data_IF_379956387719
#
_entry.id   IF_379956387719
#
_cell.length_a   1.000
_cell.length_b   1.000
_cell.length_c   1.000
_cell.angle_alpha   90.00
_cell.angle_beta   90.00
_cell.angle_gamma   90.00
#
_symmetry.space_group_name_H-M   'P 1'
#
loop_
_entity.id
_entity.type
_entity.pdbx_description
1 polymer ?
#
# COMPACT_ATOMS: atom_id res chain seq x y z
N UNK A 1 -16.23 -3.26 4.93
CA UNK A 1 -17.17 -3.50 3.61
C UNK A 1 -16.96 -4.38 2.83
N UNK A 2 -18.46 -4.89 2.67
CA UNK A 2 -18.78 -5.75 1.64
C UNK A 2 -19.18 -4.91 0.81
N UNK A 3 -17.88 -5.13 -0.30
CA UNK A 3 -17.98 -5.05 -2.04
C UNK A 3 -19.03 -5.58 -2.73
N UNK A 4 -20.04 -4.89 -3.33
CA UNK A 4 -20.75 -5.34 -4.72
C UNK A 4 -19.63 -5.83 -5.32
N UNK A 5 -20.48 -7.52 -5.06
CA UNK A 5 -19.76 -8.54 -6.26
C UNK A 5 -18.72 -9.09 -5.57
N UNK A 6 -17.35 -8.29 -5.57
CA UNK A 6 -16.33 -9.10 -5.52
C UNK A 6 -16.15 -9.20 -3.57
N UNK A 7 -16.85 -8.23 -2.90
CA UNK A 7 -16.40 -8.65 -1.44
C UNK A 7 -17.32 -9.54 -1.00
N UNK A 8 -17.77 -10.77 -1.92
CA UNK A 8 -18.44 -12.41 -1.81
C UNK A 8 -16.75 -12.83 -1.88
N UNK A 9 -16.13 -13.05 -2.22
CA UNK A 9 -15.07 -13.47 -2.77
C UNK A 9 -13.51 -13.45 -2.13
N UNK A 10 -13.20 -11.88 -2.64
CA UNK A 10 -12.35 -11.28 -2.23
C UNK A 10 -12.40 -10.06 -1.25
N UNK A 11 -11.40 -9.34 -0.42
CA UNK A 11 -10.93 -8.26 0.26
C UNK A 11 -9.69 -7.52 -0.70
N UNK A 12 -9.44 -6.22 0.29
CA UNK A 12 -8.30 -5.79 -0.14
C UNK A 12 -7.08 -6.33 -0.51
N UNK A 13 -7.05 -7.16 0.89
CA UNK A 13 -5.83 -7.98 0.44
C UNK A 13 -5.76 -8.70 -0.24
N UNK A 14 -6.64 -9.56 -0.73
CA UNK A 14 -6.22 -10.68 -1.91
C UNK A 14 -6.66 -9.70 -3.50
N UNK A 15 -7.14 -8.24 -3.31
CA UNK A 15 -6.96 -7.89 -4.46
C UNK A 15 -5.29 -7.21 -4.87
N UNK A 16 -4.71 -6.70 -3.64
CA UNK A 16 -3.38 -6.21 -3.16
C UNK A 16 -2.10 -7.61 -3.88
N UNK A 17 -2.60 -8.91 -3.61
CA UNK A 17 -1.83 -9.90 -3.75
C UNK A 17 -1.64 -10.33 -4.92
N UNK A 18 -2.41 -9.51 -6.24
CA UNK A 18 -1.87 -9.58 -7.10
C UNK A 18 -0.94 -8.89 -7.79
N UNK A 19 -0.33 -7.95 -6.80
CA UNK A 19 1.06 -6.91 -7.04
C UNK A 19 1.91 -8.12 -7.08
N UNK A 20 2.10 -9.42 -6.19
CA UNK A 20 3.13 -10.00 -6.13
C UNK A 20 4.08 -10.95 -7.59
N UNK A 21 5.03 -10.73 -7.91
CA UNK A 21 5.95 -10.28 -6.32
C UNK A 21 7.24 -8.77 -6.73
N UNK A 22 5.98 -7.90 -7.68
CA UNK A 22 6.47 -6.44 -7.49
C UNK A 22 6.48 -5.41 -6.14
N UNK A 23 6.92 -4.92 -6.25
CA UNK A 23 6.68 -3.84 -5.39
C UNK A 23 5.67 -2.98 -5.06
N UNK A 24 4.72 -2.73 -4.01
CA UNK A 24 3.70 -2.38 -3.55
C UNK A 24 3.51 -1.55 -2.54
N UNK A 25 2.96 -0.05 -1.93
CA UNK A 25 3.05 0.72 -1.22
C UNK A 25 1.39 0.95 -1.19
N UNK A 26 1.45 1.97 0.19
CA UNK A 26 -0.38 2.21 0.63
C UNK A 26 0.20 3.34 0.94
N UNK A 27 -0.67 4.71 0.86
CA UNK A 27 -0.49 5.71 1.48
C UNK A 27 -2.08 5.90 2.54
N UNK A 28 -1.91 6.36 3.73
CA UNK A 28 -3.00 6.78 4.66
C UNK A 28 -2.91 7.88 4.94
N UNK A 29 -4.15 8.94 5.06
CA UNK A 29 -4.18 9.88 5.72
C UNK A 29 -5.17 10.33 6.62
N UNK A 30 -4.75 10.31 7.83
CA UNK A 30 -5.57 10.18 9.13
C UNK A 30 -6.97 10.34 9.01
N UNK A 31 -6.95 12.20 8.18
CA UNK A 31 -8.22 12.57 8.12
C UNK A 31 -9.27 12.55 6.93
N UNK A 32 -8.30 11.12 6.24
CA UNK A 32 -9.39 11.30 4.55
C UNK A 32 -10.26 10.15 5.28
N UNK A 33 -11.39 10.71 4.69
CA UNK A 33 -12.96 10.12 5.03
C UNK A 33 -13.22 8.85 4.25
N UNK A 34 -12.34 8.42 3.36
CA UNK A 34 -12.65 7.40 2.79
C UNK A 34 -12.68 6.01 3.34
N UNK A 35 -12.03 6.07 4.41
CA UNK A 35 -11.91 4.58 5.19
C UNK A 35 -11.05 4.97 6.45
N UNK A 36 -11.23 4.55 7.67
CA UNK A 36 -10.46 4.38 8.98
C UNK A 36 -9.20 4.07 8.73
N UNK A 37 -8.44 4.14 9.75
CA UNK A 37 -7.02 3.72 10.31
C UNK A 37 -6.95 2.25 9.82
N UNK A 38 -8.20 2.04 11.01
CA UNK A 38 -7.51 0.54 11.55
C UNK A 38 -8.15 -0.57 10.38
N UNK A 39 -8.98 0.05 9.44
CA UNK A 39 -9.28 -0.82 8.63
C UNK A 39 -8.16 -1.20 7.20
N UNK A 40 -7.72 -0.09 6.88
CA UNK A 40 -6.87 -0.12 5.89
C UNK A 40 -5.37 -0.44 6.97
N UNK A 41 -4.99 -0.59 7.96
CA UNK A 41 -3.71 -1.06 8.94
C UNK A 41 -4.32 -2.41 8.60
N UNK A 42 -5.63 -2.99 8.84
CA UNK A 42 -5.63 -4.42 9.14
C UNK A 42 -5.90 -4.72 7.63
N UNK A 43 -6.10 -4.34 6.30
CA UNK A 43 -5.83 -5.00 5.33
C UNK A 43 -4.33 -5.05 4.62
N UNK A 44 -3.93 -3.88 5.08
CA UNK A 44 -2.38 -3.81 4.56
C UNK A 44 -1.29 -4.99 5.41
N UNK A 45 -1.85 -5.14 6.56
CA UNK A 45 -1.48 -6.14 7.75
C UNK A 45 -1.61 -7.73 7.00
N UNK A 46 -2.24 -8.28 6.32
CA UNK A 46 -2.93 -9.39 5.55
C UNK A 46 -1.75 -9.49 4.84
N UNK A 47 -1.60 -8.12 3.90
CA UNK A 47 -0.61 -7.90 2.47
C UNK A 47 1.09 -8.06 2.92
N UNK A 48 1.01 -7.58 3.98
CA UNK A 48 2.44 -7.51 4.47
C UNK A 48 2.53 -8.89 5.25
N UNK A 49 2.49 -9.68 5.69
CA UNK A 49 2.55 -11.17 5.99
C UNK A 49 2.67 -11.76 4.86
N UNK A 50 1.73 -11.72 3.79
CA UNK A 50 2.00 -12.43 3.19
C UNK A 50 2.97 -12.52 1.89
N UNK A 51 3.74 -11.02 1.57
CA UNK A 51 5.18 -10.72 1.55
C UNK A 51 6.39 -11.18 2.19
N UNK A 52 5.85 -10.74 3.71
CA UNK A 52 7.34 -11.80 4.48
C UNK A 52 7.26 -13.56 4.37
N UNK A 53 6.47 -13.81 4.35
CA UNK A 53 6.09 -15.14 4.25
C UNK A 53 6.67 -15.50 2.63
N UNK A 54 6.62 -15.20 1.95
CA UNK A 54 7.68 -15.27 0.60
C UNK A 54 8.92 -14.45 0.36
N UNK A 55 9.51 -13.79 1.63
CA UNK A 55 10.28 -13.57 1.39
C UNK A 55 10.88 -11.69 1.08
N UNK A 56 9.50 -11.77 0.73
CA UNK A 56 9.78 -10.15 -0.48
C UNK A 56 9.53 -8.86 0.71
N UNK A 57 9.42 -9.18 2.18
CA UNK A 57 9.05 -7.70 3.26
C UNK A 57 9.70 -6.95 3.25
N UNK A 58 10.70 -6.54 1.80
CA UNK A 58 11.48 -5.23 1.35
C UNK A 58 10.79 -4.42 0.01
N UNK A 59 9.70 -5.58 0.03
CA UNK A 59 8.82 -4.92 -1.71
C UNK A 59 7.87 -4.30 -1.47
N UNK A 60 7.38 -3.98 0.33
CA UNK A 60 5.90 -3.19 0.68
C UNK A 60 6.16 -2.53 1.85
N UNK A 61 5.12 -1.12 1.47
CA UNK A 61 5.82 -0.63 2.16
C UNK A 61 4.50 0.14 3.24
N UNK A 62 3.42 0.91 3.87
CA UNK A 62 2.73 1.93 4.47
C UNK A 62 3.20 3.01 5.19
N UNK A 63 2.38 4.45 4.33
CA UNK A 63 3.04 5.52 5.05
C UNK A 63 1.77 6.30 5.54
N UNK A 64 1.64 6.54 6.83
CA UNK A 64 0.59 7.11 7.65
C UNK A 64 0.82 8.70 7.69
N UNK A 65 -0.17 9.80 7.35
CA UNK A 65 0.69 10.91 7.99
C UNK A 65 -0.94 11.44 7.94
N UNK A 66 -0.29 12.77 8.73
CA UNK A 66 -1.68 13.51 9.17
C UNK A 66 -2.16 15.03 8.38
N UNK A 67 -3.33 14.33 7.39
CA UNK A 67 -4.01 14.78 6.63
C UNK A 67 -5.04 14.42 5.66
N UNK A 68 -5.70 15.06 5.06
CA UNK A 68 -7.03 14.90 4.37
C UNK A 68 -6.97 14.19 3.69
N UNK A 69 -7.97 13.51 2.49
CA UNK A 69 -8.28 12.50 1.43
C UNK A 69 -7.26 13.57 0.50
N UNK A 70 -5.91 13.09 0.09
CA UNK A 70 -4.49 13.76 -0.77
C UNK A 70 -3.51 12.68 -1.11
N UNK A 71 -3.10 12.63 -1.90
CA UNK A 71 -1.60 12.37 -2.22
C UNK A 71 -0.74 12.99 -1.79
N UNK A 72 0.23 11.83 -0.80
CA UNK A 72 0.87 12.94 0.39
C UNK A 72 2.51 12.85 -0.50
N UNK A 73 2.84 11.59 -1.22
CA UNK A 73 4.21 11.80 -2.17
C UNK A 73 5.46 11.59 -1.39
N UNK A 74 5.45 11.95 -0.17
CA UNK A 74 7.20 11.89 0.39
C UNK A 74 7.43 10.48 0.36
N UNK A 75 7.04 9.29 1.12
CA UNK A 75 7.29 8.23 0.89
C UNK A 75 6.92 7.04 -0.03
N UNK A 76 6.24 7.80 -1.29
CA UNK A 76 5.90 7.26 -2.46
C UNK A 76 7.07 7.58 -3.18
N UNK A 77 7.69 8.54 -3.54
CA UNK A 77 8.74 9.36 -3.94
C UNK A 77 10.16 8.25 -3.40
N UNK A 78 10.09 8.15 -2.38
CA UNK A 78 11.41 7.43 -1.78
C UNK A 78 11.29 5.81 -2.38
N UNK A 79 9.84 5.42 -2.13
CA UNK A 79 9.85 4.12 -2.70
C UNK A 79 9.75 3.82 -3.98
N UNK A 80 9.51 4.67 -4.54
CA UNK A 80 9.87 4.64 -6.42
C UNK A 80 10.59 4.85 -6.61
N UNK A 81 11.91 5.49 -6.02
CA UNK A 81 13.41 5.99 -6.55
C UNK A 81 14.16 4.37 -5.97
N UNK A 82 13.78 3.87 -5.17
CA UNK A 82 14.17 2.35 -4.53
C UNK A 82 13.89 1.31 -5.42
N UNK A 83 13.01 1.32 -6.08
CA UNK A 83 12.49 0.14 -7.07
C UNK A 83 12.51 0.14 -8.26
N UNK A 84 12.29 1.56 -9.10
CA UNK A 84 12.03 1.78 -10.08
C UNK A 84 13.90 1.86 -11.06
N UNK A 85 14.48 2.07 -9.81
CA UNK A 85 15.86 2.75 -10.58
C UNK A 85 16.13 3.53 -11.65
N UNK A 86 14.95 4.60 -11.31
CA UNK A 86 14.66 5.61 -11.68
C UNK A 86 16.54 6.86 -11.84
N UNK A 87 16.97 6.64 -13.02
CA UNK A 87 18.45 7.32 -13.06
C UNK A 87 18.21 8.38 -11.99
N UNK A 88 19.18 8.50 -10.96
CA UNK A 88 19.74 9.81 -10.03
C UNK A 88 19.77 11.03 -11.42
N UNK A 89 19.08 12.15 -11.29
CA UNK A 89 19.30 12.84 -12.00
C UNK A 89 20.62 13.79 -12.82
N UNK A 90 20.41 13.69 -14.27
CA UNK A 90 21.20 14.16 -14.78
C UNK A 90 21.15 15.80 -14.39
N UNK A 91 22.10 15.89 -13.42
CA UNK A 91 22.04 17.72 -12.64
C UNK A 91 22.64 18.59 -14.55
#
# INVERSE_FOLDING_TARGET
MPYFDIGRAASYAELAALMLPRPFMVERGHADPVAPDEWVAFEYARVRRLYDILGLGDRTEIEFFDGPHTIHGQGTFRFLEKHLRWPAGKN
#
